data_IF_272462375525
#
_entry.id   IF_272462375525
#
_cell.length_a   1.000
_cell.length_b   1.000
_cell.length_c   1.000
_cell.angle_alpha   90.00
_cell.angle_beta   90.00
_cell.angle_gamma   90.00
#
_symmetry.space_group_name_H-M   'P 1'
#
loop_
_entity.id
_entity.type
_entity.pdbx_description
1 polymer ?
#
# COMPACT_ATOMS: atom_id res chain seq x y z
N UNK A 1 -1.02 10.19 -19.18
CA UNK A 1 -0.84 8.73 -17.87
C UNK A 1 0.11 7.12 -18.65
N UNK A 2 0.89 7.36 -18.34
CA UNK A 2 1.56 5.68 -18.05
C UNK A 2 1.14 4.76 -17.95
N UNK A 3 0.01 4.10 -18.80
CA UNK A 3 -0.08 2.88 -18.28
C UNK A 3 1.30 1.57 -17.64
N UNK A 4 0.33 1.38 -16.67
CA UNK A 4 1.27 0.90 -15.86
C UNK A 4 1.64 -0.56 -16.83
N UNK A 5 3.08 -0.89 -17.27
CA UNK A 5 3.21 -1.77 -18.10
C UNK A 5 3.51 -3.23 -16.96
N UNK A 6 2.47 -4.17 -17.32
CA UNK A 6 2.24 -4.97 -16.41
C UNK A 6 3.73 -6.09 -16.70
N UNK A 7 4.29 -5.56 -15.39
CA UNK A 7 5.54 -6.08 -15.77
C UNK A 7 5.84 -7.49 -15.76
N UNK A 8 7.32 -7.86 -16.78
CA UNK A 8 7.17 -9.42 -16.80
C UNK A 8 7.78 -10.45 -15.64
N UNK A 9 7.32 -9.39 -14.25
CA UNK A 9 7.35 -10.41 -12.86
C UNK A 9 5.74 -11.06 -12.95
N UNK A 10 5.05 -10.58 -12.94
CA UNK A 10 3.43 -11.67 -12.62
C UNK A 10 3.98 -13.30 -13.38
N UNK A 11 4.35 -13.30 -14.15
CA UNK A 11 4.43 -14.66 -14.79
C UNK A 11 5.62 -15.66 -13.51
N UNK A 12 6.42 -14.47 -12.34
CA UNK A 12 7.20 -15.04 -11.73
C UNK A 12 6.87 -15.47 -10.34
N UNK A 13 5.51 -14.56 -9.61
CA UNK A 13 5.32 -14.66 -8.52
C UNK A 13 3.71 -14.82 -8.63
N UNK A 14 2.73 -16.12 -8.10
CA UNK A 14 1.91 -16.13 -7.61
C UNK A 14 1.21 -15.32 -6.90
N UNK A 15 0.34 -14.11 -7.71
CA UNK A 15 -0.18 -13.22 -6.98
C UNK A 15 -0.88 -13.85 -5.54
N UNK A 16 -1.83 -14.53 -5.88
CA UNK A 16 -2.82 -14.89 -4.64
C UNK A 16 -2.17 -15.93 -3.64
N UNK A 17 -0.70 -16.14 -3.97
CA UNK A 17 0.15 -16.99 -2.82
C UNK A 17 0.62 -15.86 -1.86
N UNK A 18 1.34 -14.62 -2.72
CA UNK A 18 2.04 -14.09 -1.88
C UNK A 18 0.55 -12.69 -1.29
N UNK A 19 -0.19 -12.68 -1.76
CA UNK A 19 -1.52 -11.92 -1.32
C UNK A 19 -2.04 -12.40 0.20
N UNK A 20 -2.26 -13.73 -0.17
CA UNK A 20 -2.49 -14.69 1.17
C UNK A 20 -1.29 -14.49 2.25
N UNK A 21 0.03 -14.88 1.70
CA UNK A 21 0.83 -14.82 2.58
C UNK A 21 1.28 -13.52 3.62
N UNK A 22 1.02 -12.20 2.89
CA UNK A 22 1.12 -11.50 3.40
C UNK A 22 -0.23 -10.21 4.02
N UNK A 23 -1.15 -11.31 3.67
CA UNK A 23 -2.64 -10.86 4.23
C UNK A 23 -2.63 -9.08 3.47
N UNK A 24 -2.54 -8.71 2.21
CA UNK A 24 -2.86 -8.07 1.09
C UNK A 24 -4.00 -8.43 -0.15
N UNK A 25 -4.54 -7.87 -0.81
CA UNK A 25 -5.05 -7.94 -1.54
C UNK A 25 -4.58 -8.27 -3.21
N UNK A 26 -5.11 -8.96 -4.01
CA UNK A 26 -4.35 -9.11 -4.96
C UNK A 26 -3.66 -8.33 -5.65
N UNK A 27 -4.72 -6.97 -5.94
CA UNK A 27 -3.98 -5.50 -6.35
C UNK A 27 -2.48 -5.20 -5.46
N UNK A 28 -2.79 -4.79 -4.73
CA UNK A 28 -1.72 -4.83 -3.37
C UNK A 28 -0.11 -5.37 -3.39
N UNK A 29 -0.08 -6.71 -3.42
CA UNK A 29 0.52 -7.74 -4.10
C UNK A 29 1.28 -7.20 -5.22
N UNK A 30 0.73 -6.75 -6.46
CA UNK A 30 0.89 -6.48 -7.81
C UNK A 30 1.76 -5.16 -7.26
N UNK A 31 1.35 -3.90 -6.81
CA UNK A 31 2.01 -2.70 -6.67
C UNK A 31 3.19 -3.51 -5.76
N UNK A 32 3.43 -4.14 -4.74
CA UNK A 32 4.45 -4.64 -4.03
C UNK A 32 5.75 -4.95 -5.49
N UNK A 33 5.08 -5.85 -6.16
CA UNK A 33 6.04 -6.54 -6.84
C UNK A 33 6.67 -5.90 -7.93
N UNK A 34 5.71 -5.15 -8.74
CA UNK A 34 6.01 -3.99 -9.82
C UNK A 34 7.29 -2.67 -8.86
N UNK A 35 6.73 -2.28 -7.50
CA UNK A 35 7.96 -1.49 -7.65
C UNK A 35 9.51 -1.86 -6.62
N UNK A 36 9.60 -3.15 -6.63
CA UNK A 36 10.04 -4.04 -6.20
C UNK A 36 11.42 -4.62 -6.93
N UNK A 37 10.14 -5.38 -7.71
CA UNK A 37 11.28 -5.92 -9.17
C UNK A 37 10.97 -7.85 -8.66
N UNK A 38 11.53 -8.43 -9.42
CA UNK A 38 12.03 -9.44 -9.33
C UNK A 38 12.14 -10.69 -7.85
N UNK A 39 12.81 -9.54 -7.08
CA UNK A 39 13.58 -10.14 -5.87
C UNK A 39 12.40 -10.27 -4.34
N UNK A 40 12.39 -11.74 -4.51
CA UNK A 40 11.42 -12.45 -3.00
C UNK A 40 11.70 -11.71 -2.18
N UNK A 41 13.12 -11.85 -1.67
CA UNK A 41 13.64 -11.06 -0.46
C UNK A 41 12.97 -9.70 -0.60
N UNK A 42 13.51 -8.73 -1.24
CA UNK A 42 12.78 -7.43 -1.47
C UNK A 42 11.13 -7.08 -1.20
N UNK A 43 10.47 -8.12 -2.21
CA UNK A 43 9.26 -8.13 -1.73
C UNK A 43 8.43 -8.61 -0.85
N UNK A 44 8.70 -9.50 0.07
CA UNK A 44 8.60 -10.00 1.19
C UNK A 44 8.80 -8.49 2.37
N UNK A 45 9.99 -8.38 2.46
CA UNK A 45 10.18 -7.07 3.51
C UNK A 45 9.29 -5.77 2.92
N UNK A 46 9.41 -5.10 1.89
CA UNK A 46 8.15 -4.37 1.36
C UNK A 46 6.17 -4.51 1.81
N UNK A 47 6.48 -6.14 1.79
CA UNK A 47 4.79 -6.35 1.82
C UNK A 47 4.72 -5.96 3.52
N UNK A 48 5.46 -6.32 4.25
CA UNK A 48 5.56 -5.95 5.95
C UNK A 48 5.10 -4.62 5.80
N UNK A 49 6.34 -3.78 5.17
CA UNK A 49 6.18 -2.66 5.62
C UNK A 49 5.01 -2.12 4.83
N UNK A 50 4.43 -2.15 4.05
CA UNK A 50 3.30 -1.64 3.05
C UNK A 50 1.97 -1.72 4.15
N UNK A 51 1.82 -3.14 4.36
CA UNK A 51 0.68 -3.81 5.89
C UNK A 51 0.71 -2.82 6.65
N UNK A 52 2.29 -2.65 7.29
CA UNK A 52 2.24 -1.42 8.46
C UNK A 52 1.50 -0.53 8.29
N UNK A 53 1.98 0.55 6.82
CA UNK A 53 1.53 1.74 6.71
C UNK A 53 0.22 1.64 6.29
N UNK A 54 -0.43 0.55 5.70
CA UNK A 54 -1.88 0.46 5.71
C UNK A 54 -2.65 0.50 6.77
N UNK A 55 -2.41 -0.10 8.11
CA UNK A 55 -2.60 -0.26 9.12
C UNK A 55 -2.76 1.29 9.81
N UNK A 56 -1.64 2.09 9.71
CA UNK A 56 -1.68 3.62 9.76
C UNK A 56 -2.50 4.27 9.43
N UNK A 57 -2.54 4.12 7.93
CA UNK A 57 -3.55 4.85 7.07
C UNK A 57 -4.97 4.85 7.34
N UNK A 58 -5.49 3.52 8.33
CA UNK A 58 -6.66 3.37 8.31
C UNK A 58 -7.18 3.72 9.67
N UNK A 59 -5.94 4.09 10.74
CA UNK A 59 -6.41 4.55 11.67
C UNK A 59 -6.16 6.19 11.70
N UNK A 60 -5.15 6.58 10.82
CA UNK A 60 -4.97 8.01 10.33
C UNK A 60 -6.21 8.28 9.69
N UNK A 61 -7.50 7.84 9.11
CA UNK A 61 -8.39 8.50 8.35
C UNK A 61 -9.38 8.36 9.53
N UNK A 62 -9.55 7.71 10.28
CA UNK A 62 -10.45 7.93 11.61
C UNK A 62 -10.29 9.35 12.35
N UNK A 63 -8.69 9.22 12.65
CA UNK A 63 -8.16 10.44 13.57
C UNK A 63 -8.47 11.78 12.65
N UNK A 64 -8.61 11.42 11.09
CA UNK A 64 -8.24 12.92 10.25
C UNK A 64 -9.79 13.45 10.08
N UNK A 65 -10.68 12.70 10.09
CA UNK A 65 -11.96 13.17 9.62
C UNK A 65 -12.72 14.34 11.07
N UNK A 66 -11.62 14.24 11.69
CA UNK A 66 -12.17 15.40 13.27
C UNK A 66 -11.11 16.68 13.39
N UNK A 67 -9.76 16.83 12.40
CA UNK A 67 -9.19 18.01 12.18
C UNK A 67 -9.08 18.36 11.55
N UNK A 68 -10.25 19.07 10.74
CA UNK A 68 -10.66 20.43 10.22
C UNK A 68 -10.26 21.57 11.16
N UNK A 69 -8.85 22.24 11.65
CA UNK A 69 -9.55 23.31 12.42
C UNK A 69 -10.06 24.38 11.83
N UNK A 70 -11.43 24.41 11.94
CA UNK A 70 -12.10 25.73 11.41
C UNK A 70 -11.46 26.77 11.97
N UNK A 71 -11.01 27.48 10.80
CA UNK A 71 -10.69 29.05 10.88
C UNK A 71 -11.21 29.81 11.34
N UNK A 72 -11.94 30.09 12.46
CA UNK A 72 -13.22 30.33 13.09
C UNK A 72 -12.88 30.51 14.74
N UNK A 73 -11.73 31.62 14.91
CA UNK A 73 -11.33 32.19 16.07
C UNK A 73 -11.52 33.63 15.70
N UNK A 74 -12.01 35.07 15.47
CA UNK A 74 -13.02 35.57 16.17
C UNK A 74 -11.90 36.14 17.51
N UNK A 75 -11.49 37.18 17.58
CA UNK A 75 -12.24 38.46 17.70
C UNK A 75 -11.02 39.66 18.33
N UNK A 76 -11.53 40.82 18.20
CA UNK A 76 -11.45 41.86 18.98
C UNK A 76 -10.36 43.00 18.28
#
# INVERSE_FOLDING_TARGET
MQGLKRSRWTETYDLNEFAAKHGLTTRQAEIVIQSNGPSKRKCDLAAEAFRAALRQCSHSREKGARRSPSKEELQG
#
